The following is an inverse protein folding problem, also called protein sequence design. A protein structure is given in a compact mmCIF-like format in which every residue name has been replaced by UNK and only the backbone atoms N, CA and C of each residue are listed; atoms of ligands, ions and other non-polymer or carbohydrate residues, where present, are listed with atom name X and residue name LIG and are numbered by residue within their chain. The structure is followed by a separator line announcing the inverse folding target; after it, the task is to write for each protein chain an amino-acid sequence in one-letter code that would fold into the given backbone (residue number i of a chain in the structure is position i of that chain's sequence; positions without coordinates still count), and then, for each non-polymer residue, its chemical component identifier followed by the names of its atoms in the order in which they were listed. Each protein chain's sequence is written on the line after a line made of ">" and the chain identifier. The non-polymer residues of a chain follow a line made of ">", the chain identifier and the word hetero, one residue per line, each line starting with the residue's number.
data_IF_611482201757
#
_entry.id   IF_611482201757
#
_cell.length_a   1.000
_cell.length_b   1.000
_cell.length_c   1.000
_cell.angle_alpha   90.00
_cell.angle_beta   90.00
_cell.angle_gamma   90.00
#
_symmetry.space_group_name_H-M   'P 1'
#
loop_
_entity.id
_entity.type
_entity.pdbx_description
1 polymer ?
#
# COMPACT_ATOMS: atom_id res chain seq x y z
N UNK A 1 5.98 -20.44 -12.20
CA UNK A 1 4.98 -20.81 -11.85
C UNK A 1 4.32 -20.06 -11.06
N UNK A 2 3.28 -20.04 -12.19
CA UNK A 2 2.27 -19.25 -11.89
C UNK A 2 0.61 -19.52 -10.82
N UNK A 3 0.86 -18.86 -9.80
CA UNK A 3 -0.39 -19.33 -8.84
C UNK A 3 -2.07 -18.79 -10.01
N UNK A 4 -3.20 -19.39 -9.93
CA UNK A 4 -4.43 -19.21 -10.96
C UNK A 4 -4.93 -17.92 -10.23
N UNK A 5 -4.29 -16.96 -9.46
CA UNK A 5 -5.10 -15.77 -8.86
C UNK A 5 -4.84 -14.76 -9.96
N UNK A 6 -5.80 -14.09 -9.95
CA UNK A 6 -5.89 -12.68 -10.82
C UNK A 6 -5.31 -11.76 -10.22
N UNK A 7 -4.79 -11.41 -9.09
CA UNK A 7 -4.88 -10.63 -8.43
C UNK A 7 -3.78 -11.23 -6.89
N UNK A 8 -2.87 -11.03 -6.57
CA UNK A 8 -2.31 -11.34 -5.41
C UNK A 8 -1.54 -9.65 -4.70
N UNK A 9 -1.98 -9.67 -3.21
CA UNK A 9 -2.18 -8.15 -2.65
C UNK A 9 -1.16 -9.10 -1.67
N UNK A 10 -0.19 -8.03 -1.80
CA UNK A 10 1.18 -7.96 -0.53
C UNK A 10 1.29 -6.60 0.32
N UNK A 11 2.40 -6.82 1.21
CA UNK A 11 2.69 -5.42 1.63
C UNK A 11 4.46 -5.70 2.55
N UNK A 12 4.64 -5.14 3.33
CA UNK A 12 6.11 -5.63 4.15
C UNK A 12 6.95 -4.17 3.63
N UNK A 13 7.41 -4.32 2.32
CA UNK A 13 8.36 -3.56 1.46
C UNK A 13 7.77 -2.30 1.22
N UNK A 14 7.35 -1.38 2.06
CA UNK A 14 6.78 0.46 1.62
C UNK A 14 7.12 0.44 -0.10
N UNK A 15 6.02 1.13 -0.43
CA UNK A 15 6.05 1.57 -2.11
C UNK A 15 6.49 3.03 -1.81
N UNK A 16 7.48 3.39 -0.79
CA UNK A 16 7.98 4.67 -0.59
C UNK A 16 8.90 4.76 -0.69
N UNK A 17 9.62 3.18 -1.20
CA UNK A 17 11.37 3.08 -1.43
C UNK A 17 11.24 3.23 -2.94
N UNK A 18 10.05 3.21 -3.77
CA UNK A 18 9.55 3.51 -4.96
C UNK A 18 9.44 4.65 -5.30
N UNK A 19 9.20 5.43 -4.46
CA UNK A 19 8.54 7.01 -4.39
C UNK A 19 7.53 6.87 -4.77
N UNK A 20 6.71 6.22 -4.82
CA UNK A 20 5.33 6.07 -4.67
C UNK A 20 4.56 6.38 -3.45
N UNK A 21 3.52 6.70 -3.14
CA UNK A 21 2.82 7.23 -1.93
C UNK A 21 1.13 6.19 -2.15
N UNK A 22 1.08 5.39 -3.18
CA UNK A 22 -0.23 4.53 -3.16
C UNK A 22 0.62 3.13 -3.49
N UNK A 23 -0.71 2.05 -3.76
CA UNK A 23 -0.33 0.97 -4.16
C UNK A 23 0.93 1.02 -5.74
N UNK A 24 1.34 -0.19 -5.56
CA UNK A 24 1.59 -0.30 -6.60
C UNK A 24 1.36 -1.49 -7.17
N UNK A 25 1.20 -1.45 -8.87
CA UNK A 25 0.34 -2.93 -9.25
C UNK A 25 1.71 -3.04 -10.05
N UNK A 26 2.17 -4.18 -10.30
CA UNK A 26 3.43 -5.29 -11.46
C UNK A 26 2.70 -6.33 -11.49
N UNK A 27 2.30 -6.65 -12.86
CA UNK A 27 1.34 -8.04 -13.16
C UNK A 27 0.38 -8.12 -12.50
N UNK A 28 0.16 -9.50 -12.01
CA UNK A 28 -1.13 -9.56 -10.82
C UNK A 28 -0.44 -9.37 -9.76
N UNK A 29 0.23 -8.86 -9.07
CA UNK A 29 0.86 -8.53 -7.76
C UNK A 29 0.68 -6.90 -7.60
N UNK A 30 -0.16 -6.67 -6.06
CA UNK A 30 -0.32 -5.95 -6.05
C UNK A 30 -0.20 -5.36 -4.26
N UNK A 31 1.40 -4.38 -4.32
CA UNK A 31 1.80 -3.81 -2.87
C UNK A 31 1.18 -3.31 -2.47
N UNK A 32 0.28 -3.36 -1.41
CA UNK A 32 -0.63 -2.81 -0.32
C UNK A 32 0.19 -1.51 0.01
N UNK A 33 1.65 -2.00 0.62
CA UNK A 33 1.97 -1.32 1.71
C UNK A 33 2.64 0.45 1.63
N UNK A 34 1.91 0.94 1.55
CA UNK A 34 1.82 2.95 1.13
C UNK A 34 2.62 3.73 2.76
N UNK A 35 3.20 2.41 3.74
CA UNK A 35 4.21 2.93 4.52
C UNK A 35 3.85 3.72 5.45
N UNK A 36 2.41 3.27 5.77
CA UNK A 36 2.02 3.75 7.38
C UNK A 36 2.94 3.80 8.51
N UNK A 37 3.57 2.42 8.58
CA UNK A 37 4.38 2.76 9.85
C UNK A 37 5.45 3.38 9.86
N UNK A 38 5.89 4.05 8.73
CA UNK A 38 7.10 4.89 8.35
C UNK A 38 6.76 6.34 8.09
N UNK A 39 5.24 7.39 8.72
CA UNK A 39 4.62 8.13 8.50
C UNK A 39 3.98 8.21 7.10
N UNK A 40 4.04 7.50 6.39
CA UNK A 40 3.64 7.31 4.88
C UNK A 40 1.89 7.37 4.94
N UNK A 41 1.27 6.79 4.07
CA UNK A 41 -0.42 6.70 4.35
C UNK A 41 -0.68 5.23 4.62
N UNK A 42 -1.76 5.02 5.52
CA UNK A 42 -2.69 3.53 5.66
C UNK A 42 -3.63 3.70 3.86
N UNK A 43 -3.34 2.58 3.27
CA UNK A 43 -4.13 2.45 2.52
C UNK A 43 -5.06 1.19 2.71
N UNK A 44 -6.27 1.31 2.20
CA UNK A 44 -7.24 0.03 2.20
C UNK A 44 -7.97 0.00 0.61
N UNK A 45 -7.70 -1.33 0.18
CA UNK A 45 -8.62 -1.51 -1.22
C UNK A 45 -9.93 -2.59 -1.41
N UNK A 46 -10.75 -2.19 -1.82
CA UNK A 46 -11.79 -3.10 -2.02
C UNK A 46 -11.63 -4.42 -2.60
N UNK A 47 -11.70 -5.48 -2.62
CA UNK A 47 -12.08 -6.20 -3.20
C UNK A 47 -12.68 -6.40 -4.17
N UNK A 48 -12.64 -7.23 -6.14
CA UNK A 48 -13.62 -6.85 -6.64
C UNK A 48 -13.93 -5.56 -7.61
N UNK A 49 -13.94 -4.35 -6.46
CA UNK A 49 -13.63 -3.42 -7.59
C UNK A 49 -12.38 -2.26 -7.81
N UNK A 50 -11.55 -2.83 -6.90
CA UNK A 50 -9.96 -2.21 -6.67
C UNK A 50 -10.45 -0.57 -5.81
N UNK A 51 -11.69 -0.43 -5.98
CA UNK A 51 -11.56 0.72 -5.07
C UNK A 51 -10.35 1.00 -3.82
N UNK A 52 -9.73 2.26 -4.17
CA UNK A 52 -8.37 2.81 -2.90
C UNK A 52 -8.82 3.67 -2.08
N UNK A 53 -9.07 3.35 -0.84
CA UNK A 53 -9.36 4.41 0.42
C UNK A 53 -7.72 4.02 0.93
N UNK A 54 -7.30 5.71 0.98
CA UNK A 54 -6.87 6.47 1.47
C UNK A 54 -6.05 7.47 2.64
N UNK A 55 -5.64 6.98 3.91
CA UNK A 55 -5.36 7.92 4.55
C UNK A 55 -4.59 9.42 3.98
N UNK A 56 -4.29 10.65 4.87
CA UNK A 56 -3.57 11.81 4.89
C UNK A 56 -2.15 11.01 5.30
N UNK A 57 -1.09 11.45 4.77
CA UNK A 57 0.37 10.63 5.81
C UNK A 57 -0.02 10.78 7.08
N UNK A 58 0.69 9.52 7.83
CA UNK A 58 0.35 9.31 9.46
C UNK A 58 0.90 10.27 10.04
N UNK A 59 2.31 11.12 9.67
CA UNK A 59 3.35 12.05 10.20
C UNK A 59 1.99 13.06 9.97
N UNK A 60 1.07 13.64 9.14
CA UNK A 60 0.47 14.55 9.25
C UNK A 60 -0.75 14.63 10.64
N UNK A 61 -1.29 13.50 10.41
CA UNK A 61 -2.52 13.14 10.82
C UNK A 61 -1.85 12.98 13.11
N UNK A 62 -0.74 12.60 13.19
CA UNK A 62 -0.60 12.00 14.28
C UNK A 62 1.30 12.74 15.03
N UNK A 63 1.88 13.74 13.77
CA UNK A 63 2.90 13.87 14.34
C UNK A 63 3.89 13.66 14.85
N UNK A 64 4.02 12.19 14.37
CA UNK A 64 5.25 11.00 14.39
C UNK A 64 5.35 9.78 13.68
N UNK A 65 6.19 9.92 12.99
CA UNK A 65 6.73 8.34 12.73
C UNK A 65 7.24 7.26 13.22
N UNK A 66 6.25 6.12 12.53
CA UNK A 66 6.30 5.25 14.00
C UNK A 66 7.83 4.38 13.84
N UNK A 67 8.01 3.36 14.83
CA UNK A 67 9.67 2.73 14.35
C UNK A 67 9.56 2.00 13.20
#
# INVERSE_FOLDING_TARGET
>A
MTTPFNKVYIGHTSTVVFKKDKPVHAANVINMDTGAGWGGRLSMMEVGTDNLWQSDPVSELYGYRGR
#
